data_IF_791177957747
#
_entry.id   IF_791177957747
#
_cell.length_a   1.000
_cell.length_b   1.000
_cell.length_c   1.000
_cell.angle_alpha   90.00
_cell.angle_beta   90.00
_cell.angle_gamma   90.00
#
_symmetry.space_group_name_H-M   'P 1'
#
loop_
_entity.id
_entity.type
_entity.pdbx_description
1 polymer ?
#
# COMPACT_ATOMS: atom_id res chain seq x y z
N UNK A 1 18.67 -47.76 -34.10
CA UNK A 1 18.75 -46.27 -33.99
C UNK A 1 17.50 -45.52 -34.48
N UNK A 2 16.72 -44.67 -34.20
CA UNK A 2 17.07 -43.46 -32.94
C UNK A 2 15.66 -43.74 -32.11
N UNK A 3 15.74 -43.30 -31.04
CA UNK A 3 14.89 -42.86 -30.15
C UNK A 3 14.43 -41.41 -30.14
N UNK A 4 13.39 -41.26 -30.50
CA UNK A 4 12.78 -39.72 -30.50
C UNK A 4 12.75 -39.34 -28.81
N UNK A 5 13.48 -38.24 -28.75
CA UNK A 5 13.61 -37.65 -27.59
C UNK A 5 12.47 -36.24 -27.88
N UNK A 6 11.28 -36.35 -26.89
CA UNK A 6 10.45 -35.93 -26.54
C UNK A 6 11.68 -34.54 -25.51
N UNK A 7 11.42 -32.75 -26.32
CA UNK A 7 12.20 -32.18 -25.27
C UNK A 7 10.86 -31.37 -24.68
N UNK A 8 10.87 -31.55 -23.35
CA UNK A 8 10.29 -30.84 -22.01
C UNK A 8 10.70 -29.20 -22.46
N UNK A 9 9.54 -28.67 -22.84
CA UNK A 9 9.83 -27.21 -23.11
C UNK A 9 9.34 -26.78 -21.37
N UNK A 10 11.21 -26.06 -21.02
CA UNK A 10 10.30 -25.64 -19.61
C UNK A 10 10.05 -24.23 -19.45
N UNK A 11 8.91 -23.86 -19.05
CA UNK A 11 8.53 -22.53 -19.22
C UNK A 11 8.83 -22.09 -17.72
N UNK A 12 9.30 -21.11 -18.00
CA UNK A 12 10.47 -20.12 -16.82
C UNK A 12 9.02 -19.59 -16.63
N UNK A 13 8.29 -19.06 -15.64
CA UNK A 13 7.27 -18.45 -15.37
C UNK A 13 8.29 -17.17 -14.39
N UNK A 14 8.11 -16.37 -15.10
CA UNK A 14 8.72 -15.02 -14.35
C UNK A 14 7.52 -14.73 -13.40
N UNK A 15 8.55 -14.85 -12.02
CA UNK A 15 7.94 -14.41 -10.81
C UNK A 15 8.19 -12.71 -11.19
N UNK A 16 6.76 -12.51 -11.37
CA UNK A 16 6.45 -10.90 -11.04
C UNK A 16 6.76 -10.72 -9.16
N UNK A 17 7.96 -10.19 -9.34
CA UNK A 17 8.75 -9.45 -7.55
C UNK A 17 7.57 -8.83 -7.33
N UNK A 18 6.46 -8.98 -6.67
CA UNK A 18 5.72 -7.63 -6.05
C UNK A 18 6.80 -6.83 -5.37
N UNK A 19 5.94 -5.38 -6.10
CA UNK A 19 7.61 -3.98 -5.12
C UNK A 19 7.06 -4.44 -3.83
N UNK A 20 8.51 -4.01 -2.97
CA UNK A 20 8.65 -4.39 -1.48
C UNK A 20 7.35 -4.06 -0.65
N UNK A 21 6.89 -2.78 -1.21
CA UNK A 21 5.54 -1.89 -0.22
C UNK A 21 4.39 -2.79 -0.35
N UNK A 22 3.89 -3.82 -1.40
CA UNK A 22 3.08 -4.78 -1.46
C UNK A 22 2.89 -5.25 -0.13
N UNK A 23 4.18 -6.20 -0.25
CA UNK A 23 4.86 -6.93 1.19
C UNK A 23 5.52 -6.81 2.49
N UNK A 24 4.83 -4.79 2.89
CA UNK A 24 5.10 -4.68 3.85
C UNK A 24 4.33 -5.61 5.34
N UNK A 25 5.38 -6.39 6.05
CA UNK A 25 5.42 -7.40 6.73
C UNK A 25 4.58 -6.59 8.02
N UNK A 26 3.44 -7.60 7.96
CA UNK A 26 2.58 -7.24 9.34
C UNK A 26 2.73 -7.15 10.68
N UNK A 27 3.55 -5.70 11.07
CA UNK A 27 4.46 -4.95 12.51
C UNK A 27 3.16 -4.77 12.73
N UNK A 28 3.34 -5.20 14.37
CA UNK A 28 2.22 -4.43 15.45
C UNK A 28 3.19 -3.12 16.14
N UNK A 29 2.62 -2.05 15.82
CA UNK A 29 3.04 -0.95 16.34
C UNK A 29 2.40 -0.59 17.78
N UNK A 30 2.67 -0.40 19.02
CA UNK A 30 2.04 0.57 20.06
C UNK A 30 1.22 1.48 19.51
N UNK A 31 0.24 2.14 20.34
CA UNK A 31 -0.85 3.05 20.45
C UNK A 31 0.03 4.41 20.66
N UNK A 32 1.54 4.11 20.91
CA UNK A 32 1.96 5.37 21.87
C UNK A 32 3.73 5.63 20.83
N UNK A 33 3.36 4.98 19.85
CA UNK A 33 4.76 5.30 18.62
C UNK A 33 4.60 6.78 18.42
N UNK A 34 5.03 7.75 18.72
CA UNK A 34 5.16 9.27 18.58
C UNK A 34 5.26 9.43 17.05
N UNK A 35 6.22 9.02 16.86
CA UNK A 35 6.83 8.91 15.57
C UNK A 35 6.03 8.11 14.18
N UNK A 36 5.09 7.53 14.70
CA UNK A 36 4.39 6.50 13.65
C UNK A 36 2.75 7.97 13.54
N UNK A 37 2.52 8.24 14.49
CA UNK A 37 1.60 9.18 14.94
C UNK A 37 1.08 10.87 13.74
N UNK A 38 2.98 11.24 14.04
CA UNK A 38 3.32 12.00 13.06
C UNK A 38 2.82 11.97 11.89
N UNK A 39 3.77 10.49 11.44
CA UNK A 39 3.56 10.17 9.91
C UNK A 39 2.42 10.28 9.30
N UNK A 40 1.40 9.42 10.39
CA UNK A 40 -0.37 9.41 9.98
C UNK A 40 -0.82 10.91 9.99
N UNK A 41 -0.46 11.46 10.70
CA UNK A 41 -0.48 13.21 10.58
C UNK A 41 -0.17 13.64 9.05
N UNK A 42 1.16 13.53 9.36
CA UNK A 42 1.67 14.17 7.78
C UNK A 42 1.27 13.56 6.62
N UNK A 43 0.61 12.21 6.70
CA UNK A 43 0.26 11.48 5.31
C UNK A 43 -1.20 12.24 4.76
N UNK A 44 -1.77 12.44 6.04
CA UNK A 44 -3.52 13.27 6.42
C UNK A 44 -3.26 14.81 6.08
N UNK A 45 -2.67 15.15 6.47
CA UNK A 45 -2.23 16.66 6.07
C UNK A 45 -1.88 16.98 4.38
N UNK A 46 -1.49 15.41 4.08
CA UNK A 46 -1.04 15.66 2.43
C UNK A 46 -1.59 14.96 1.57
N UNK A 47 -3.16 14.27 1.96
CA UNK A 47 -3.91 13.24 1.34
C UNK A 47 -4.48 14.14 0.36
N UNK A 48 -5.24 15.29 0.64
CA UNK A 48 -6.07 16.04 0.01
C UNK A 48 -5.13 16.52 -1.52
N UNK A 49 -3.85 16.75 -1.38
CA UNK A 49 -3.27 17.36 -2.45
C UNK A 49 -2.94 15.87 -3.71
N UNK A 50 -2.96 14.57 -2.82
CA UNK A 50 -2.50 13.49 -3.33
C UNK A 50 -3.44 13.16 -4.05
N UNK A 51 -4.80 13.01 -3.79
CA UNK A 51 -6.20 12.87 -4.14
C UNK A 51 -6.49 13.81 -5.51
N UNK A 52 -6.23 14.56 -4.72
CA UNK A 52 -6.39 15.70 -6.41
C UNK A 52 -5.78 15.89 -7.39
N UNK A 53 -4.26 14.83 -7.72
CA UNK A 53 -3.36 14.93 -8.72
C UNK A 53 -3.61 13.12 -9.17
N UNK A 54 -3.77 12.15 -8.57
CA UNK A 54 -4.13 10.61 -8.81
C UNK A 54 -5.96 10.05 -9.06
N UNK A 55 -6.62 11.18 -9.12
CA UNK A 55 -8.11 10.81 -9.19
C UNK A 55 -8.40 11.51 -10.39
N UNK A 56 -8.81 10.82 -11.89
CA UNK A 56 -9.29 11.37 -12.85
C UNK A 56 -10.86 11.75 -12.80
N UNK A 57 -11.55 12.42 -13.55
CA UNK A 57 -12.81 12.78 -13.62
C UNK A 57 -14.16 11.99 -13.58
N UNK A 58 -13.86 10.75 -13.12
CA UNK A 58 -14.52 9.79 -13.07
C UNK A 58 -14.36 9.34 -11.82
N UNK A 59 -13.51 10.05 -10.87
CA UNK A 59 -12.87 9.63 -9.34
C UNK A 59 -12.39 8.05 -9.33
N UNK A 60 -11.42 7.85 -10.34
CA UNK A 60 -11.00 6.41 -10.13
C UNK A 60 -8.98 6.71 -10.07
N UNK A 61 -8.28 5.93 -9.31
CA UNK A 61 -6.67 6.17 -8.85
C UNK A 61 -6.54 5.87 -10.36
N UNK A 62 -5.12 6.44 -10.66
CA UNK A 62 -3.59 6.49 -11.43
C UNK A 62 -3.31 5.59 -10.86
N UNK A 63 -2.33 4.78 -11.86
CA UNK A 63 -2.25 3.53 -12.03
C UNK A 63 -0.71 3.79 -10.80
N UNK A 64 -0.68 2.77 -9.88
CA UNK A 64 0.42 2.90 -9.12
C UNK A 64 0.10 3.85 -7.76
N UNK A 65 -0.92 4.26 -7.83
CA UNK A 65 -1.40 4.88 -6.78
C UNK A 65 -2.23 4.32 -5.48
N UNK A 66 -2.06 4.02 -4.20
CA UNK A 66 -2.30 3.11 -3.12
C UNK A 66 -2.83 4.19 -1.98
N UNK A 67 -3.87 3.63 -1.02
CA UNK A 67 -3.82 4.39 0.20
C UNK A 67 -3.74 3.30 1.25
N UNK A 68 -3.90 3.33 2.87
CA UNK A 68 -3.58 2.67 3.52
C UNK A 68 -4.69 2.81 4.29
N UNK A 69 -5.39 2.20 4.75
CA UNK A 69 -7.03 2.34 5.33
C UNK A 69 -7.18 1.82 6.98
N UNK A 70 -7.35 1.91 8.05
CA UNK A 70 -7.60 1.68 9.34
C UNK A 70 -9.27 0.70 9.23
N UNK A 71 -9.29 -0.59 8.66
CA UNK A 71 -10.26 -1.00 9.38
C UNK A 71 -10.29 -1.83 11.04
N UNK A 72 -11.31 -1.63 11.14
CA UNK A 72 -12.01 -2.23 12.58
C UNK A 72 -11.53 -4.09 12.46
N UNK A 73 -10.51 -3.97 13.52
CA UNK A 73 -10.45 -5.57 13.73
C UNK A 73 -11.74 -6.91 14.11
N UNK A 74 -11.83 -8.01 13.47
CA UNK A 74 -12.40 -8.83 13.61
C UNK A 74 -12.86 -9.56 13.69
N UNK A 75 -11.32 -10.32 13.76
CA UNK A 75 -11.15 -11.68 14.31
C UNK A 75 -10.48 -12.01 15.76
N UNK A 76 -9.41 -12.34 15.76
CA UNK A 76 -9.08 -13.09 17.04
C UNK A 76 -7.85 -12.67 17.65
N UNK A 77 -6.81 -12.18 17.33
CA UNK A 77 -6.19 -10.78 18.00
C UNK A 77 -6.22 -10.07 18.45
N UNK A 78 -5.63 -9.03 19.24
CA UNK A 78 -6.04 -8.08 20.40
C UNK A 78 -5.43 -7.08 19.41
N UNK A 79 -5.25 -6.71 18.07
CA UNK A 79 -5.64 -5.94 17.87
C UNK A 79 -6.96 -4.82 17.69
N UNK A 80 -7.26 -3.68 17.77
CA UNK A 80 -8.50 -3.37 17.51
C UNK A 80 -8.34 -2.42 15.79
N UNK A 81 -7.54 -2.22 15.59
CA UNK A 81 -7.79 -1.59 13.98
C UNK A 81 -6.54 -2.13 13.14
N UNK A 82 -6.53 -2.46 11.77
CA UNK A 82 -5.64 -3.01 10.89
C UNK A 82 -5.65 -2.19 9.65
N UNK A 83 -4.48 -1.83 9.58
CA UNK A 83 -4.28 -0.80 8.68
C UNK A 83 -3.52 -1.69 7.61
N UNK A 84 -4.31 -1.32 6.33
CA UNK A 84 -4.02 -2.75 5.16
C UNK A 84 -4.34 -1.53 3.88
N UNK A 85 -3.24 -2.21 2.99
CA UNK A 85 -3.23 -1.24 1.68
C UNK A 85 -4.08 -1.76 0.91
N UNK A 86 -4.82 -0.91 0.12
CA UNK A 86 -5.96 -1.07 -0.77
C UNK A 86 -5.66 -0.37 -2.44
N UNK A 87 -5.80 -1.04 -3.41
CA UNK A 87 -5.64 -0.32 -4.69
C UNK A 87 -6.32 -1.33 -5.70
N UNK A 88 -7.01 -1.34 -7.20
CA UNK A 88 -7.22 0.36 -7.04
C UNK A 88 -8.65 1.03 -6.27
N UNK A 89 -8.41 2.15 -6.15
CA UNK A 89 -9.15 3.03 -5.17
C UNK A 89 -10.41 3.92 -6.33
N UNK A 90 -11.53 4.09 -6.12
CA UNK A 90 -12.35 4.71 -6.79
C UNK A 90 -13.64 5.80 -5.79
N UNK A 91 -13.30 7.25 -6.01
CA UNK A 91 -14.18 7.84 -5.18
C UNK A 91 -15.49 7.74 -5.58
N UNK A 92 -16.93 7.88 -4.65
CA UNK A 92 -17.86 7.32 -4.94
C UNK A 92 -18.41 8.57 -4.56
N UNK A 93 -19.88 8.90 -5.15
CA UNK A 93 -20.80 9.85 -5.18
C UNK A 93 -21.02 10.31 -3.78
N UNK A 94 -21.09 9.83 -3.19
CA UNK A 94 -21.58 10.37 -1.62
C UNK A 94 -20.06 10.51 -0.56
N UNK A 95 -18.76 11.23 -1.36
CA UNK A 95 -17.58 11.24 -1.00
C UNK A 95 -16.38 10.04 -0.21
N UNK A 96 -17.27 8.30 0.01
CA UNK A 96 -16.90 7.63 0.33
C UNK A 96 -15.74 6.79 -0.84
N UNK A 97 -15.28 5.80 -0.26
CA UNK A 97 -14.27 5.27 -1.31
C UNK A 97 -14.68 3.77 -1.49
N UNK A 98 -14.46 3.53 -2.66
CA UNK A 98 -14.73 1.68 -3.01
C UNK A 98 -12.77 1.22 -3.42
N UNK A 99 -12.69 0.11 -3.21
CA UNK A 99 -11.13 -0.52 -3.37
C UNK A 99 -10.83 -2.02 -3.23
N UNK A 100 -9.98 -2.73 -4.19
CA UNK A 100 -9.79 -3.87 -3.19
C UNK A 100 -8.30 -3.74 -2.59
N UNK A 101 -8.45 -5.07 -1.48
CA UNK A 101 -7.42 -5.47 -0.46
C UNK A 101 -6.32 -5.85 -1.73
N UNK A 102 -5.20 -4.88 -1.53
CA UNK A 102 -3.86 -4.71 -1.80
C UNK A 102 -2.64 -6.30 -1.74
N UNK A 103 -2.73 -6.67 -0.18
CA UNK A 103 -2.84 -7.10 0.43
C UNK A 103 -2.78 -8.08 1.32
N UNK A 104 -2.92 -9.79 1.89
CA UNK A 104 -3.46 -10.47 2.51
C UNK A 104 -3.76 -10.15 4.32
N UNK A 105 -5.13 -10.07 4.31
CA UNK A 105 -5.78 -9.40 5.62
C UNK A 105 -4.88 -10.12 7.24
N UNK A 106 -5.04 -10.18 8.05
CA UNK A 106 -3.94 -10.70 9.28
C UNK A 106 -5.89 -10.67 10.59
N UNK A 107 -6.40 -9.58 10.29
CA UNK A 107 -7.64 -9.96 11.24
C UNK A 107 -8.82 -9.23 10.31
N UNK A 108 -9.40 -9.05 10.12
CA UNK A 108 -10.40 -8.75 8.78
C UNK A 108 -11.24 -9.72 8.57
N UNK A 109 -11.94 -10.98 9.41
CA UNK A 109 -12.55 -12.29 9.01
C UNK A 109 -12.23 -12.84 7.77
N UNK A 110 -13.05 -12.77 7.21
CA UNK A 110 -13.38 -13.71 6.02
C UNK A 110 -12.56 -12.94 4.46
N UNK A 111 -12.34 -11.93 4.83
CA UNK A 111 -12.16 -11.14 3.69
C UNK A 111 -10.30 -11.75 3.34
N UNK A 112 -9.74 -11.31 2.00
CA UNK A 112 -8.44 -11.89 1.64
C UNK A 112 -8.00 -10.62 0.26
N UNK A 113 -6.90 -10.89 0.25
CA UNK A 113 -6.41 -10.31 -0.62
C UNK A 113 -7.19 -10.06 -2.23
N UNK A 114 -7.59 -9.09 -2.51
CA UNK A 114 -8.30 -8.69 -3.77
C UNK A 114 -9.38 -8.24 -3.62
N UNK A 115 -10.21 -8.82 -2.28
CA UNK A 115 -11.29 -8.85 -1.88
C UNK A 115 -11.79 -7.20 -1.86
N UNK A 116 -13.09 -6.38 -2.04
CA UNK A 116 -14.18 -5.34 -2.29
C UNK A 116 -14.45 -4.53 -0.72
N UNK A 117 -13.47 -4.18 -0.67
CA UNK A 117 -14.06 -3.10 0.77
C UNK A 117 -14.34 -1.47 0.55
N UNK A 118 -15.09 -0.90 1.07
CA UNK A 118 -15.80 0.33 0.89
C UNK A 118 -15.31 0.80 2.47
N UNK A 119 -14.94 2.70 2.18
CA UNK A 119 -14.33 3.09 3.51
C UNK A 119 -14.45 4.86 3.27
N UNK A 120 -14.79 5.43 4.19
CA UNK A 120 -14.29 6.98 4.14
C UNK A 120 -12.99 7.10 4.37
N UNK A 121 -12.84 8.48 3.82
CA UNK A 121 -12.23 9.27 3.39
C UNK A 121 -10.80 9.29 4.73
N UNK A 122 -11.80 9.89 5.83
CA UNK A 122 -11.13 10.03 7.54
C UNK A 122 -10.20 8.38 8.06
N UNK A 123 -10.82 7.35 7.06
CA UNK A 123 -9.68 6.03 7.40
C UNK A 123 -8.42 5.91 7.13
N UNK A 124 -8.46 7.16 6.10
CA UNK A 124 -7.18 6.72 5.27
C UNK A 124 -6.15 7.14 6.34
N UNK A 125 -5.18 6.30 6.30
CA UNK A 125 -4.25 6.69 7.71
C UNK A 125 -2.56 6.95 6.81
N UNK A 126 -2.18 6.06 5.55
CA UNK A 126 -1.10 6.46 4.75
C UNK A 126 -1.59 6.93 3.09
N UNK A 127 -0.52 6.77 2.58
CA UNK A 127 -0.87 6.87 0.85
C UNK A 127 0.64 7.10 0.17
N UNK A 128 0.83 6.09 -1.11
CA UNK A 128 1.57 6.28 -1.84
C UNK A 128 1.13 6.67 -3.04
N UNK A 129 2.53 6.90 -3.84
CA UNK A 129 2.56 7.10 -5.56
C UNK A 129 3.50 6.22 -5.92
N UNK A 130 3.56 5.27 -6.89
CA UNK A 130 4.62 4.83 -7.39
C UNK A 130 5.56 5.07 -8.35
N UNK A 131 6.74 5.31 -8.40
CA UNK A 131 7.28 6.34 -9.75
C UNK A 131 7.44 5.10 -10.78
N UNK A 132 7.98 5.38 -11.67
CA UNK A 132 8.26 3.97 -12.84
C UNK A 132 9.65 3.41 -12.64
N UNK A 133 10.19 3.95 -11.69
CA UNK A 133 11.68 3.68 -11.37
C UNK A 133 11.01 2.43 -10.29
N UNK A 134 10.01 2.31 -9.57
CA UNK A 134 9.84 1.46 -8.34
C UNK A 134 9.75 1.97 -6.87
N UNK A 135 10.50 3.50 -7.09
CA UNK A 135 10.65 3.77 -5.91
C UNK A 135 8.98 4.62 -5.45
N UNK A 136 8.39 5.16 -4.29
CA UNK A 136 7.75 5.91 -3.76
C UNK A 136 7.61 7.09 -3.49
N UNK A 137 6.56 8.40 -3.65
CA UNK A 137 6.18 9.27 -2.98
C UNK A 137 5.41 9.00 -2.10
N UNK A 138 5.23 9.67 -0.88
CA UNK A 138 4.06 9.30 0.40
C UNK A 138 5.02 8.28 1.11
N UNK A 139 3.97 7.15 1.51
CA UNK A 139 4.72 6.31 2.44
C UNK A 139 5.01 6.89 3.69
N UNK A 140 4.31 7.76 4.36
CA UNK A 140 4.67 7.98 5.32
C UNK A 140 5.38 7.63 6.65
N UNK A 141 4.11 6.14 6.70
CA UNK A 141 4.25 5.34 7.62
C UNK A 141 5.71 4.48 7.66
N UNK A 142 5.25 3.78 5.92
CA UNK A 142 6.99 2.89 5.79
C UNK A 142 7.95 3.58 5.84
N UNK A 143 8.13 5.17 5.86
CA UNK A 143 8.89 5.60 5.86
C UNK A 143 9.62 5.40 7.72
N UNK A 144 8.67 5.60 8.62
CA UNK A 144 9.06 5.54 9.77
C UNK A 144 9.45 3.63 10.14
N UNK A 145 8.69 2.96 9.45
CA UNK A 145 9.21 1.74 9.49
C UNK A 145 10.56 0.95 9.23
N UNK A 146 10.82 2.03 7.73
CA UNK A 146 12.31 1.79 7.56
C UNK A 146 13.21 2.13 8.37
N UNK A 147 13.22 3.10 8.90
CA UNK A 147 14.11 3.67 10.03
C UNK A 147 14.07 2.73 11.26
N UNK A 148 13.35 2.40 11.82
CA UNK A 148 13.05 1.17 12.71
C UNK A 148 13.08 0.05 11.93
N UNK A 149 13.71 -0.14 10.82
CA UNK A 149 14.38 -1.62 10.36
C UNK A 149 13.74 -2.63 9.93
N UNK A 150 12.50 -2.18 9.28
CA UNK A 150 11.22 -2.82 9.25
C UNK A 150 11.73 -3.75 7.33
N UNK A 151 12.71 -2.96 7.04
CA UNK A 151 13.10 -3.49 5.76
C UNK A 151 14.67 -3.82 5.47
N UNK A 152 15.02 -4.32 6.77
CA UNK A 152 16.32 -4.86 7.03
C UNK A 152 17.45 -4.26 6.50
N UNK A 153 17.64 -4.52 5.52
CA UNK A 153 19.68 -3.67 5.03
C UNK A 153 19.07 -2.85 3.51
N UNK A 154 17.68 -3.01 3.42
CA UNK A 154 17.15 -1.72 2.03
C UNK A 154 17.47 -0.95 1.85
N UNK A 155 18.52 -0.48 1.25
CA UNK A 155 18.51 1.07 0.84
C UNK A 155 17.42 2.30 1.00
N UNK A 156 17.36 3.14 1.28
CA UNK A 156 15.91 3.99 1.87
C UNK A 156 15.75 4.24 -0.13
N UNK A 157 16.47 4.87 -0.69
CA UNK A 157 16.80 5.36 -1.94
C UNK A 157 16.40 4.69 -3.48
N UNK A 158 16.81 3.05 -2.41
CA UNK A 158 15.77 2.14 -3.45
C UNK A 158 14.00 1.69 -2.90
N UNK A 159 13.78 2.15 -2.02
CA UNK A 159 11.99 2.10 -1.83
C UNK A 159 11.47 3.47 -2.00
N UNK A 160 12.02 4.35 -1.30
CA UNK A 160 11.61 6.09 -1.26
C UNK A 160 12.34 6.73 -2.35
N UNK A 161 11.45 7.72 -2.64
CA UNK A 161 12.07 8.88 -3.10
C UNK A 161 12.42 9.82 -1.98
N UNK A 162 13.20 10.70 -2.36
CA UNK A 162 13.98 11.49 -0.89
C UNK A 162 13.26 12.42 -0.61
N UNK A 163 12.40 13.22 -1.30
CA UNK A 163 11.11 13.76 -0.84
C UNK A 163 9.63 12.92 -1.05
N UNK A 164 9.00 13.12 0.21
CA UNK A 164 7.64 12.55 -0.07
C UNK A 164 6.51 12.87 -1.21
N UNK A 165 7.17 14.09 -1.52
CA UNK A 165 6.16 15.25 -2.41
C UNK A 165 7.00 15.15 -3.83
N UNK A 166 6.26 15.01 -4.90
CA UNK A 166 6.52 15.31 -5.79
C UNK A 166 6.71 16.76 -6.10
N UNK A 167 8.44 17.43 -6.44
CA UNK A 167 8.61 18.56 -7.00
C UNK A 167 7.32 19.53 -7.42
N UNK A 168 6.51 18.98 -8.40
CA UNK A 168 5.61 19.68 -8.61
C UNK A 168 4.11 20.03 -8.17
N UNK A 169 3.87 19.74 -7.12
CA UNK A 169 2.87 19.22 -6.33
C UNK A 169 3.19 20.71 -5.28
N UNK A 170 4.10 21.30 -5.36
CA UNK A 170 4.36 22.38 -4.37
C UNK A 170 4.65 23.52 -5.02
#
# INVERSE_FOLDING_TARGET
MRRALLRAALAAGLALAAPALAQDEVMEFGQDDAAMEAAIAEARATLPLFLAHVLDAGGSSAEGAMVKVGFPAQGASDLSVEHIWVAPFARQPDGGFVSLLANAPVDLGPLREGDRVEFGEEMISDWHLFTPAGTAWGSYTSRVMHRQGAFGDTPFEQVFEADPLPADWR
#
